data_IF_137267027161
#
_entry.id   IF_137267027161
#
_cell.length_a   1.000
_cell.length_b   1.000
_cell.length_c   1.000
_cell.angle_alpha   90.00
_cell.angle_beta   90.00
_cell.angle_gamma   90.00
#
_symmetry.space_group_name_H-M   'P 1'
#
loop_
_entity.id
_entity.type
_entity.pdbx_description
1 polymer ?
#
# COMPACT_ATOMS: atom_id res chain seq x y z
N UNK A 1 19.28 13.29 8.27
CA UNK A 1 18.20 13.80 7.23
C UNK A 1 17.70 14.84 7.99
N UNK A 2 17.17 16.12 7.30
CA UNK A 2 16.46 16.93 7.80
C UNK A 2 14.98 16.40 7.67
N UNK A 3 14.37 17.20 8.53
CA UNK A 3 12.77 17.31 8.46
C UNK A 3 12.13 17.31 7.31
N UNK A 4 13.09 18.21 6.45
CA UNK A 4 12.44 18.83 5.37
C UNK A 4 12.26 17.84 3.71
N UNK A 5 13.61 16.85 4.35
CA UNK A 5 13.98 15.40 3.00
C UNK A 5 12.78 14.95 3.34
N UNK A 6 12.35 14.15 4.50
CA UNK A 6 10.92 13.50 4.78
C UNK A 6 10.03 14.43 3.93
N UNK A 7 9.51 15.77 3.95
CA UNK A 7 8.03 15.96 3.63
C UNK A 7 8.70 15.98 1.64
N UNK A 8 9.17 16.30 1.21
CA UNK A 8 9.90 16.10 -0.25
C UNK A 8 10.01 14.66 -0.24
N UNK A 9 10.10 13.38 -0.02
CA UNK A 9 9.82 13.00 -0.19
C UNK A 9 8.54 11.89 -0.04
N UNK A 10 8.16 12.17 1.02
CA UNK A 10 6.42 12.01 1.06
C UNK A 10 5.81 12.91 -0.05
N UNK A 11 5.76 13.81 -0.34
CA UNK A 11 5.07 14.55 -1.85
C UNK A 11 5.84 13.93 -3.07
N UNK A 12 6.79 13.25 -3.09
CA UNK A 12 7.13 12.96 -4.40
C UNK A 12 6.22 11.34 -4.50
N UNK A 13 6.34 10.76 -3.47
CA UNK A 13 5.78 9.27 -3.50
C UNK A 13 3.82 10.03 -4.29
N UNK A 14 3.49 10.85 -3.72
CA UNK A 14 2.11 11.40 -4.41
C UNK A 14 1.97 12.30 -4.84
N UNK A 15 3.06 12.32 -5.90
CA UNK A 15 2.90 13.42 -7.10
C UNK A 15 1.82 13.27 -7.87
N UNK A 16 1.18 14.11 -8.63
CA UNK A 16 -0.04 14.33 -9.53
C UNK A 16 0.18 13.23 -11.00
N UNK A 17 -0.74 12.13 -10.61
CA UNK A 17 -0.63 11.21 -12.03
C UNK A 17 -0.29 9.73 -11.52
N UNK A 18 0.63 10.08 -10.43
CA UNK A 18 1.46 8.54 -9.89
C UNK A 18 1.20 7.99 -8.48
N UNK A 19 1.17 6.47 -8.30
CA UNK A 19 0.71 5.89 -7.20
C UNK A 19 2.17 4.92 -6.95
N UNK A 20 1.98 3.85 -5.80
CA UNK A 20 3.42 3.44 -5.79
C UNK A 20 2.54 1.68 -6.16
N UNK A 21 3.90 0.70 -6.54
CA UNK A 21 3.51 -0.77 -7.05
C UNK A 21 4.25 -1.05 -5.90
N UNK A 22 2.91 -2.15 -5.14
CA UNK A 22 3.45 -2.84 -4.31
C UNK A 22 3.78 -4.38 -4.50
N UNK A 23 5.06 -4.50 -4.44
CA UNK A 23 5.70 -5.61 -5.06
C UNK A 23 6.53 -6.41 -3.88
N UNK A 24 5.83 -6.39 -2.21
CA UNK A 24 6.65 -6.79 -0.74
C UNK A 24 5.75 -7.98 -0.60
N UNK A 25 5.62 -8.90 -1.42
CA UNK A 25 5.07 -10.11 -0.95
C UNK A 25 6.08 -10.91 -0.40
N UNK A 26 5.90 -11.47 0.77
CA UNK A 26 6.93 -12.48 1.84
C UNK A 26 6.84 -13.74 0.38
N UNK A 27 7.94 -14.41 1.08
CA UNK A 27 7.81 -15.62 0.01
C UNK A 27 6.85 -16.42 0.44
N UNK A 28 5.74 -16.30 1.31
CA UNK A 28 4.54 -17.39 1.27
C UNK A 28 3.65 -16.62 0.57
N UNK A 29 3.76 -15.60 0.82
CA UNK A 29 2.45 -14.51 -0.29
C UNK A 29 2.51 -14.67 -1.71
N UNK A 30 4.15 -14.88 -1.93
CA UNK A 30 4.40 -14.58 -3.35
C UNK A 30 4.58 -16.41 -4.14
N UNK A 31 4.43 -17.36 -3.29
CA UNK A 31 4.40 -18.82 -3.72
C UNK A 31 2.88 -19.02 -3.89
N UNK A 32 1.74 -18.61 -3.14
CA UNK A 32 0.04 -18.87 -3.28
C UNK A 32 0.19 -18.02 -4.75
N UNK A 33 0.71 -16.59 -4.80
CA UNK A 33 0.59 -16.05 -6.34
C UNK A 33 0.90 -17.20 -7.24
N UNK A 34 2.01 -17.33 -7.11
CA UNK A 34 2.62 -18.00 -7.97
C UNK A 34 2.41 -19.38 -8.31
N UNK A 35 1.56 -20.29 -6.91
CA UNK A 35 0.77 -21.33 -7.70
C UNK A 35 -0.59 -21.85 -8.25
N UNK A 36 -0.91 -20.20 -8.28
CA UNK A 36 -2.28 -19.97 -8.88
C UNK A 36 -2.23 -20.53 -10.44
N UNK A 37 -0.95 -19.61 -11.01
CA UNK A 37 -0.83 -19.92 -12.48
C UNK A 37 0.22 -20.86 -12.64
N UNK A 38 0.80 -21.85 -11.74
CA UNK A 38 1.54 -22.57 -12.39
C UNK A 38 2.92 -22.18 -12.44
N UNK A 39 3.48 -21.43 -11.87
CA UNK A 39 5.00 -20.83 -11.85
C UNK A 39 6.01 -21.98 -10.38
N UNK A 40 6.95 -22.43 -10.33
CA UNK A 40 7.66 -22.77 -9.59
C UNK A 40 8.45 -21.37 -9.04
N UNK A 41 7.69 -21.22 -7.09
CA UNK A 41 8.38 -20.36 -6.39
C UNK A 41 9.82 -21.28 -5.87
N UNK A 42 10.69 -20.63 -7.05
CA UNK A 42 12.25 -20.41 -6.56
C UNK A 42 12.87 -18.97 -6.75
N UNK A 43 13.58 -18.76 -5.96
CA UNK A 43 14.48 -17.04 -6.20
C UNK A 43 14.29 -16.89 -7.55
N UNK A 44 15.26 -17.46 -8.44
CA UNK A 44 15.19 -16.58 -9.90
C UNK A 44 13.93 -16.42 -10.47
N UNK A 45 13.00 -17.35 -10.03
CA UNK A 45 11.45 -16.98 -10.66
C UNK A 45 11.10 -15.47 -10.09
N UNK A 46 11.46 -15.41 -8.66
CA UNK A 46 10.84 -14.77 -7.63
C UNK A 46 11.57 -13.05 -8.38
N UNK A 47 12.99 -13.04 -8.61
CA UNK A 47 13.75 -12.48 -9.09
C UNK A 47 13.09 -11.53 -10.49
N UNK A 48 13.10 -12.68 -11.02
CA UNK A 48 13.12 -12.46 -12.53
C UNK A 48 11.44 -11.53 -12.87
N UNK A 49 10.60 -12.04 -12.09
CA UNK A 49 9.18 -11.51 -11.83
C UNK A 49 9.06 -10.37 -11.25
N UNK A 50 10.23 -10.05 -10.40
CA UNK A 50 10.01 -8.27 -9.64
C UNK A 50 11.17 -7.85 -10.76
N UNK A 51 11.79 -8.14 -11.40
CA UNK A 51 12.33 -7.24 -12.63
C UNK A 51 11.77 -7.29 -14.01
N UNK A 52 10.93 -7.89 -14.14
CA UNK A 52 9.83 -7.90 -14.87
C UNK A 52 8.99 -6.48 -14.76
N UNK A 53 8.11 -6.77 -13.36
CA UNK A 53 7.79 -5.16 -12.66
C UNK A 53 8.62 -4.18 -13.03
N UNK A 54 9.58 -3.92 -12.37
CA UNK A 54 10.47 -2.98 -11.98
C UNK A 54 10.84 -2.25 -13.21
N UNK A 55 11.35 -3.31 -14.39
CA UNK A 55 11.82 -2.70 -15.67
C UNK A 55 10.74 -2.77 -16.57
N UNK A 56 9.29 -2.31 -16.01
CA UNK A 56 8.73 -1.91 -17.54
C UNK A 56 8.89 -0.59 -18.03
N UNK A 57 9.07 -0.52 -19.23
CA UNK A 57 9.05 0.34 -20.18
C UNK A 57 8.22 1.77 -19.12
N UNK A 58 9.05 3.12 -19.03
CA UNK A 58 7.72 4.05 -18.41
C UNK A 58 6.71 4.27 -17.37
N UNK A 59 7.32 2.96 -16.75
CA UNK A 59 6.85 2.86 -15.71
C UNK A 59 6.85 3.92 -14.40
N UNK A 60 7.68 4.90 -14.55
CA UNK A 60 7.83 5.89 -13.67
C UNK A 60 6.72 7.18 -14.26
N UNK A 61 6.05 7.37 -15.14
CA UNK A 61 5.26 7.90 -15.71
C UNK A 61 4.07 8.02 -14.85
N UNK A 62 3.59 7.25 -14.54
CA UNK A 62 2.48 6.63 -13.65
C UNK A 62 2.85 6.22 -12.08
N UNK A 63 4.56 5.40 -11.88
CA UNK A 63 4.43 5.35 -10.28
C UNK A 63 5.86 5.98 -9.95
N UNK A 64 5.32 6.40 -8.83
CA UNK A 64 6.13 7.25 -8.51
C UNK A 64 7.52 6.60 -7.26
N UNK A 65 7.11 4.98 -6.53
CA UNK A 65 7.70 4.14 -6.30
C UNK A 65 6.97 3.05 -6.02
N UNK A 66 7.74 2.05 -5.18
CA UNK A 66 7.24 0.26 -4.93
C UNK A 66 7.82 -0.01 -3.67
N UNK A 67 6.93 -0.69 -3.46
CA UNK A 67 7.50 -1.69 -2.20
C UNK A 67 7.44 -2.73 -2.06
N UNK A 68 8.99 -2.93 -1.51
CA UNK A 68 9.93 -4.34 -1.86
C UNK A 68 9.69 -5.10 -0.69
N UNK A 69 10.08 -6.27 -0.86
CA UNK A 69 10.23 -7.30 0.23
C UNK A 69 11.69 -7.54 0.70
N UNK A 70 12.32 -7.68 1.94
CA UNK A 70 13.59 -8.34 2.39
C UNK A 70 14.48 -8.96 1.41
N UNK A 71 13.68 -9.76 0.97
CA UNK A 71 14.65 -10.79 -0.35
C UNK A 71 14.73 -9.60 -1.72
N UNK A 72 13.90 -8.89 -1.79
CA UNK A 72 13.73 -8.41 -3.23
C UNK A 72 14.96 -7.10 -3.21
N UNK A 73 14.86 -6.54 -1.72
CA UNK A 73 15.77 -4.82 -1.58
C UNK A 73 17.10 -5.40 -1.88
N UNK A 74 17.29 -6.82 -1.55
CA UNK A 74 18.61 -7.65 -1.69
C UNK A 74 19.20 -8.42 -2.80
N UNK A 75 18.14 -8.24 -3.58
CA UNK A 75 18.52 -9.02 -5.67
C UNK A 75 18.87 -7.23 -6.57
N UNK A 76 19.43 -8.15 -7.01
CA UNK A 76 19.64 -7.13 -8.72
C UNK A 76 18.98 -7.78 -9.40
N UNK A 77 19.18 -7.05 -10.74
CA UNK A 77 18.39 -7.18 -12.21
C UNK A 77 19.51 -8.83 -12.67
N UNK A 78 19.31 -9.03 -13.46
CA UNK A 78 20.38 -10.56 -14.57
C UNK A 78 21.46 -9.68 -14.53
N UNK A 79 21.32 -8.40 -15.07
CA UNK A 79 22.81 -7.75 -15.33
C UNK A 79 23.75 -6.98 -14.02
N UNK A 80 23.13 -7.63 -12.33
CA UNK A 80 23.78 -7.20 -11.79
C UNK A 80 23.55 -6.00 -11.13
N UNK A 81 22.61 -5.10 -11.51
CA UNK A 81 22.03 -3.87 -11.03
C UNK A 81 21.30 -4.11 -9.48
N UNK A 82 21.61 -3.43 -8.21
CA UNK A 82 20.85 -3.60 -7.34
C UNK A 82 19.41 -3.18 -7.45
N UNK A 83 18.35 -3.64 -7.13
CA UNK A 83 16.93 -3.16 -7.81
C UNK A 83 16.85 -1.74 -7.09
N UNK A 84 16.86 -1.79 -5.99
CA UNK A 84 17.10 -0.14 -5.14
C UNK A 84 17.90 0.84 -5.93
N UNK A 85 18.48 0.78 -6.81
CA UNK A 85 19.63 1.13 -7.47
C UNK A 85 19.08 1.82 -8.68
N UNK A 86 18.43 0.64 -9.41
CA UNK A 86 17.92 0.39 -10.77
C UNK A 86 16.51 1.91 -10.40
N UNK A 87 15.89 1.01 -9.23
CA UNK A 87 14.69 2.10 -9.14
C UNK A 87 14.97 3.85 -8.64
N UNK A 88 15.73 3.99 -8.51
CA UNK A 88 16.31 5.24 -8.31
C UNK A 88 17.11 6.07 -9.23
N UNK A 89 17.90 5.58 -10.36
CA UNK A 89 18.18 5.64 -11.52
C UNK A 89 17.05 5.81 -12.84
N UNK A 90 15.79 5.39 -12.57
CA UNK A 90 14.46 5.41 -12.91
C UNK A 90 13.56 6.38 -12.43
N UNK A 91 13.91 7.41 -11.48
CA UNK A 91 12.95 8.43 -11.29
C UNK A 91 11.71 6.96 -10.35
N UNK A 92 11.83 6.31 -9.75
CA UNK A 92 11.49 5.36 -8.59
C UNK A 92 12.03 5.37 -7.26
N UNK A 93 11.21 5.77 -6.49
CA UNK A 93 11.75 5.71 -5.00
C UNK A 93 11.14 4.31 -4.52
N UNK A 94 12.35 3.68 -4.00
CA UNK A 94 12.74 2.43 -3.01
C UNK A 94 11.66 2.47 -1.87
N UNK A 95 11.15 1.69 -1.26
CA UNK A 95 10.12 1.59 -0.52
C UNK A 95 10.45 -0.04 0.17
N UNK A 96 10.38 -0.11 1.35
CA UNK A 96 10.43 -1.35 2.41
C UNK A 96 9.34 -1.70 3.44
N UNK A 97 9.04 -2.72 2.93
CA UNK A 97 8.16 -3.44 4.36
C UNK A 97 8.85 -4.19 5.60
N UNK A 98 8.56 -3.32 6.43
CA UNK A 98 9.20 -3.29 7.55
C UNK A 98 8.21 -4.70 8.73
N UNK A 99 7.27 -4.87 9.21
CA UNK A 99 6.45 -5.75 9.95
C UNK A 99 6.85 -6.72 9.58
N UNK A 100 6.88 -7.75 10.44
CA UNK A 100 7.02 -9.26 10.77
C UNK A 100 5.49 -9.94 10.60
N UNK A 101 4.39 -9.66 10.42
CA UNK A 101 3.06 -10.01 9.93
C UNK A 101 1.99 -9.80 10.98
N UNK A 102 0.97 -9.90 10.98
CA UNK A 102 -0.31 -9.83 11.51
C UNK A 102 -0.46 -11.17 12.67
N UNK A 103 -0.61 -11.38 14.03
CA UNK A 103 -1.07 -12.68 15.01
C UNK A 103 -1.81 -12.25 15.71
N UNK A 104 -2.36 -13.37 16.41
CA UNK A 104 -3.65 -13.24 16.92
C UNK A 104 -3.42 -12.69 18.12
N UNK A 105 -4.34 -11.63 18.56
CA UNK A 105 -3.80 -10.15 19.73
C UNK A 105 -4.82 -11.13 21.03
N UNK A 106 -3.48 -11.18 21.87
CA UNK A 106 -3.96 -12.32 23.06
C UNK A 106 -5.12 -11.24 23.84
N UNK A 107 -6.48 -12.62 24.46
CA UNK A 107 -7.73 -11.91 24.98
C UNK A 107 -8.86 -11.81 23.90
N UNK A 108 -8.25 -11.20 22.68
CA UNK A 108 -9.27 -10.74 21.60
C UNK A 108 -9.53 -11.66 20.41
N UNK A 109 -10.61 -12.97 20.48
CA UNK A 109 -10.81 -13.39 19.28
C UNK A 109 -11.06 -13.17 18.24
N UNK A 110 -10.58 -13.50 17.13
CA UNK A 110 -10.73 -13.32 15.92
C UNK A 110 -9.89 -11.78 15.47
N UNK A 111 -9.24 -11.01 16.40
CA UNK A 111 -8.38 -9.63 16.02
C UNK A 111 -7.13 -9.99 16.25
N UNK A 112 -6.55 -9.31 15.60
CA UNK A 112 -4.59 -9.81 15.01
C UNK A 112 -4.09 -8.55 15.33
N UNK A 113 -3.16 -8.43 16.01
CA UNK A 113 -2.34 -7.50 16.25
C UNK A 113 -1.10 -7.59 15.51
N UNK A 114 -0.09 -6.47 14.76
CA UNK A 114 1.37 -6.69 14.26
C UNK A 114 2.57 -6.82 14.27
N UNK A 115 3.41 -7.02 14.78
CA UNK A 115 4.53 -7.39 15.42
C UNK A 115 5.93 -6.80 14.44
N UNK A 116 7.20 -6.49 15.31
CA UNK A 116 8.11 -6.00 14.19
C UNK A 116 8.95 -5.21 14.68
N UNK A 117 8.37 -4.53 16.24
CA UNK A 117 9.26 -3.44 16.17
C UNK A 117 10.30 -3.40 16.96
N UNK A 118 11.00 -5.26 17.60
CA UNK A 118 12.26 -5.06 18.06
C UNK A 118 12.76 -5.54 16.92
N UNK A 119 14.45 -4.70 17.37
CA UNK A 119 15.51 -4.67 16.12
C UNK A 119 15.15 -3.50 14.99
N UNK A 120 13.54 -3.25 15.20
CA UNK A 120 13.31 -2.44 14.27
C UNK A 120 14.88 -1.81 13.57
N UNK A 121 14.46 -0.79 14.61
CA UNK A 121 16.11 1.06 14.53
C UNK A 121 17.23 0.41 13.48
N UNK A 122 17.64 -0.95 13.73
CA UNK A 122 18.91 -1.31 13.50
C UNK A 122 18.70 -2.04 11.62
N UNK A 123 17.19 -2.51 11.27
CA UNK A 123 16.68 -2.46 9.98
C UNK A 123 16.90 -1.73 9.55
N UNK A 124 16.19 -0.77 9.92
CA UNK A 124 15.54 0.32 9.29
C UNK A 124 16.93 1.63 8.85
N UNK A 125 18.05 1.37 9.48
CA UNK A 125 19.48 1.84 8.98
C UNK A 125 19.93 1.39 8.37
N UNK A 126 19.95 -0.19 8.28
CA UNK A 126 20.23 -0.69 7.30
C UNK A 126 19.68 -0.67 5.96
N UNK A 127 18.27 -0.62 5.38
CA UNK A 127 17.63 -0.50 4.82
C UNK A 127 17.97 0.94 3.72
N UNK A 128 17.61 2.50 4.46
CA UNK A 128 18.10 2.95 4.16
C UNK A 128 19.50 3.09 3.35
N UNK A 129 20.60 2.48 4.02
CA UNK A 129 21.98 2.34 3.07
C UNK A 129 21.29 1.42 2.10
N UNK A 130 20.70 0.27 2.22
CA UNK A 130 20.57 -0.20 1.13
C UNK A 130 19.87 0.49 -0.29
N UNK A 131 19.07 1.57 0.05
CA UNK A 131 18.61 2.85 -0.91
C UNK A 131 17.23 3.30 -0.40
N UNK A 132 16.43 2.66 0.06
CA UNK A 132 15.13 2.50 0.29
C UNK A 132 14.79 4.24 0.99
N UNK A 133 13.68 4.86 0.98
CA UNK A 133 13.60 5.92 1.26
C UNK A 133 12.36 6.26 1.73
N UNK A 134 11.33 5.04 2.04
CA UNK A 134 10.25 5.14 2.68
C UNK A 134 9.88 3.88 3.03
N UNK A 135 8.81 3.50 4.09
CA UNK A 135 8.85 2.33 4.38
C UNK A 135 7.31 1.99 4.51
N UNK A 136 7.24 0.61 4.97
CA UNK A 136 5.60 -0.09 4.99
C UNK A 136 5.53 -0.62 6.26
N UNK A 137 4.28 -0.47 7.39
CA UNK A 137 3.77 -1.28 8.24
C UNK A 137 2.36 -1.38 7.90
N UNK A 138 1.48 -3.27 7.67
CA UNK A 138 0.39 -3.23 7.58
C UNK A 138 -0.52 -3.70 9.00
N UNK A 139 -1.31 -2.74 9.19
CA UNK A 139 -2.08 -3.26 10.48
C UNK A 139 -3.50 -4.07 9.84
N UNK A 140 -4.05 -4.58 10.57
CA UNK A 140 -5.33 -5.55 9.79
C UNK A 140 -6.77 -5.72 11.13
N UNK A 141 -7.46 -5.00 10.26
CA UNK A 141 -8.74 -4.63 11.23
C UNK A 141 -9.97 -5.85 10.52
N UNK A 142 -10.03 -6.23 11.56
CA UNK A 142 -11.30 -7.47 11.06
C UNK A 142 -12.60 -6.61 11.60
N UNK A 143 -13.63 -6.84 10.57
CA UNK A 143 -14.97 -6.40 10.92
C UNK A 143 -16.05 -7.80 11.26
N UNK A 144 -16.48 -8.17 12.23
CA UNK A 144 -17.48 -9.18 12.54
C UNK A 144 -18.38 -8.86 13.70
N UNK A 145 -19.10 -9.64 14.20
CA UNK A 145 -19.92 -9.71 14.95
C UNK A 145 -18.63 -9.19 16.78
N UNK A 146 -19.31 -7.86 16.89
CA UNK A 146 -18.71 -7.15 18.55
C UNK A 146 -17.10 -7.24 18.28
N UNK A 147 -16.92 -7.09 16.71
CA UNK A 147 -15.14 -7.23 16.31
C UNK A 147 -15.12 -5.52 15.35
N UNK A 148 -14.32 -5.10 15.20
CA UNK A 148 -13.18 -4.93 16.53
C UNK A 148 -13.20 -4.49 17.50
N UNK A 149 -12.35 -4.63 18.62
CA UNK A 149 -12.56 -3.88 19.57
C UNK A 149 -12.37 -2.59 19.80
N UNK A 150 -11.93 -1.74 20.49
CA UNK A 150 -10.76 -0.51 21.35
C UNK A 150 -9.76 -1.15 21.44
N UNK A 151 -9.53 -2.43 21.95
CA UNK A 151 -8.30 -3.02 22.80
C UNK A 151 -7.51 -3.46 21.11
N UNK A 152 -8.08 -3.84 20.51
CA UNK A 152 -6.79 -4.34 18.83
C UNK A 152 -6.83 -2.96 18.20
N UNK A 153 -8.22 -1.77 18.02
CA UNK A 153 -7.39 -0.57 17.28
C UNK A 153 -6.43 0.01 18.12
N UNK A 154 -6.45 0.30 19.13
CA UNK A 154 -5.59 0.71 20.11
C UNK A 154 -3.82 0.05 19.85
N UNK A 155 -3.84 -1.00 19.85
CA UNK A 155 -3.18 -1.74 20.27
C UNK A 155 -2.36 -1.79 18.55
N UNK A 156 -2.71 -1.85 17.84
CA UNK A 156 -2.62 -1.70 16.13
C UNK A 156 -1.80 0.11 15.90
N UNK A 157 -3.25 0.77 16.59
CA UNK A 157 -2.65 2.09 16.50
C UNK A 157 -0.82 2.74 16.89
N UNK A 158 -1.31 2.53 18.37
CA UNK A 158 0.02 2.44 19.21
C UNK A 158 1.72 1.48 18.39
N UNK A 159 1.15 1.00 17.78
CA UNK A 159 2.11 0.07 17.23
C UNK A 159 2.78 0.16 16.16
N UNK A 160 1.64 0.86 15.57
CA UNK A 160 1.78 1.92 14.40
C UNK A 160 2.61 3.18 14.09
N UNK A 161 1.99 4.08 15.10
CA UNK A 161 2.99 5.09 15.41
C UNK A 161 4.40 5.28 15.82
N UNK A 162 4.77 4.12 16.98
CA UNK A 162 5.96 3.75 16.98
C UNK A 162 6.79 3.05 16.17
N UNK A 163 6.41 2.61 15.14
CA UNK A 163 6.63 2.27 13.68
C UNK A 163 7.07 3.46 13.22
N UNK A 164 5.93 4.56 12.92
CA UNK A 164 6.69 6.00 12.23
C UNK A 164 7.44 6.72 13.07
N UNK A 165 7.30 6.84 14.07
CA UNK A 165 8.83 7.37 15.01
C UNK A 165 9.77 7.02 14.40
N UNK A 166 10.28 5.90 14.45
CA UNK A 166 11.28 5.10 14.12
C UNK A 166 12.16 4.89 12.91
N UNK A 167 10.64 4.99 11.84
CA UNK A 167 11.08 5.22 10.78
C UNK A 167 11.13 6.79 10.23
N UNK A 168 10.98 7.64 10.62
CA UNK A 168 11.35 9.05 10.95
C UNK A 168 12.99 9.59 11.51
N UNK A 169 13.21 9.16 12.27
CA UNK A 169 14.29 9.18 13.01
C UNK A 169 15.65 8.77 12.28
N UNK A 170 15.26 7.26 11.25
CA UNK A 170 16.01 6.72 10.84
C UNK A 170 16.04 7.30 9.54
N UNK A 171 15.27 8.71 8.83
CA UNK A 171 15.45 9.02 7.72
C UNK A 171 14.61 8.61 6.83
N UNK A 172 13.11 7.35 7.30
CA UNK A 172 12.49 7.04 6.36
C UNK A 172 10.68 7.67 6.26
N UNK A 173 10.28 8.02 5.30
CA UNK A 173 8.82 7.79 5.23
C UNK A 173 8.24 7.08 5.36
N UNK A 174 7.65 7.21 6.89
CA UNK A 174 6.31 6.08 7.47
C UNK A 174 5.41 6.15 6.18
N UNK A 175 5.07 4.83 6.04
CA UNK A 175 3.48 4.56 5.20
C UNK A 175 2.51 3.79 6.08
N UNK A 176 1.96 4.45 7.11
CA UNK A 176 1.11 3.78 7.95
C UNK A 176 -0.28 2.93 7.41
N UNK A 177 -0.35 1.66 7.46
CA UNK A 177 -1.41 1.09 6.78
C UNK A 177 -2.53 0.36 7.58
N UNK A 178 -3.42 1.31 8.57
CA UNK A 178 -4.46 0.50 9.22
C UNK A 178 -5.37 -0.25 8.03
N UNK A 179 -5.51 -1.40 7.93
CA UNK A 179 -6.24 -1.69 6.76
C UNK A 179 -7.22 -2.45 7.51
N UNK A 180 -8.61 -1.79 7.46
CA UNK A 180 -10.32 -2.02 7.61
C UNK A 180 -10.33 -3.48 6.66
N UNK A 181 -10.83 -4.58 6.89
CA UNK A 181 -10.82 -5.58 5.54
C UNK A 181 -12.08 -5.67 5.40
N UNK A 182 -12.29 -5.81 3.68
CA UNK A 182 -13.72 -6.29 3.38
C UNK A 182 -14.48 -7.68 3.10
N UNK A 183 -13.50 -8.80 4.06
CA UNK A 183 -14.08 -10.21 4.28
C UNK A 183 -15.39 -9.49 5.58
N UNK A 184 -16.87 -9.86 5.35
CA UNK A 184 -17.90 -10.24 6.11
C UNK A 184 -18.91 -9.89 5.59
N UNK A 185 -19.70 -9.77 5.67
CA UNK A 185 -21.43 -9.27 5.41
C UNK A 185 -21.44 -8.46 5.78
N UNK A 186 -21.12 -7.46 6.36
CA UNK A 186 -21.22 -5.67 6.72
C UNK A 186 -21.45 -4.72 5.75
N UNK A 187 -22.76 -3.53 6.03
CA UNK A 187 -22.68 -2.71 5.40
C UNK A 187 -21.73 -1.89 4.82
N UNK A 188 -22.30 -0.63 4.09
CA UNK A 188 -21.06 0.43 4.07
C UNK A 188 -20.88 1.33 5.65
N UNK A 189 -21.90 1.70 5.71
CA UNK A 189 -21.86 2.06 7.25
C UNK A 189 -21.08 1.80 8.37
N UNK A 190 -21.39 0.30 8.44
CA UNK A 190 -20.48 -0.51 9.30
C UNK A 190 -19.13 -0.20 8.81
N UNK A 191 -18.63 0.33 7.89
CA UNK A 191 -17.09 -0.24 7.12
C UNK A 191 -16.82 1.22 7.48
N UNK A 192 -17.46 2.05 7.39
CA UNK A 192 -17.61 3.58 7.87
C UNK A 192 -17.23 3.99 9.20
N UNK A 193 -17.88 3.32 10.26
CA UNK A 193 -18.25 3.76 11.78
C UNK A 193 -16.63 3.33 12.36
N UNK A 194 -16.23 1.84 11.73
CA UNK A 194 -15.11 0.67 11.79
C UNK A 194 -13.74 1.79 11.69
N UNK A 195 -14.47 2.50 9.94
CA UNK A 195 -12.52 3.02 9.48
C UNK A 195 -12.52 4.42 10.62
N UNK A 196 -13.50 5.09 10.54
CA UNK A 196 -13.69 6.36 11.32
C UNK A 196 -12.67 6.26 12.67
N UNK A 197 -13.77 5.46 13.57
CA UNK A 197 -12.66 4.83 14.73
C UNK A 197 -11.09 4.63 14.54
N UNK A 198 -11.19 4.03 13.93
CA UNK A 198 -9.91 3.49 13.29
C UNK A 198 -8.66 4.49 12.94
N UNK A 199 -9.10 5.58 12.44
CA UNK A 199 -8.42 6.42 12.24
C UNK A 199 -7.93 7.67 12.96
N UNK A 200 -9.38 7.97 13.59
CA UNK A 200 -9.57 8.64 14.90
C UNK A 200 -8.48 8.19 15.70
N UNK A 201 -8.44 6.67 16.27
CA UNK A 201 -7.15 6.10 17.18
C UNK A 201 -5.38 6.64 16.50
N UNK A 202 -5.60 6.79 15.33
CA UNK A 202 -4.06 6.11 14.36
C UNK A 202 -3.37 7.66 14.30
N UNK A 203 -4.23 8.48 14.31
CA UNK A 203 -3.71 10.01 14.45
C UNK A 203 -3.19 10.75 15.66
N UNK A 204 -4.78 9.98 16.75
CA UNK A 204 -4.19 10.56 18.56
C UNK A 204 -2.67 9.75 18.65
N UNK A 205 -2.98 8.04 17.93
CA UNK A 205 -1.37 7.89 18.16
C UNK A 205 -0.25 8.02 17.65
N UNK A 206 -0.17 8.95 16.72
CA UNK A 206 0.71 9.51 16.00
C UNK A 206 1.17 11.09 16.37
N UNK A 207 0.29 11.41 16.78
CA UNK A 207 0.71 12.60 17.53
C UNK A 207 1.27 12.17 19.00
N UNK A 208 1.00 11.31 19.77
CA UNK A 208 1.11 11.06 20.83
C UNK A 208 2.67 10.91 20.96
N UNK A 209 2.87 10.15 19.51
CA UNK A 209 4.03 9.94 19.50
C UNK A 209 5.49 10.80 18.97
N UNK A 210 5.05 11.75 18.47
CA UNK A 210 5.90 12.98 18.46
C UNK A 210 6.18 12.85 16.36
N UNK A 211 5.08 12.24 15.91
CA UNK A 211 5.42 11.72 14.17
C UNK A 211 5.20 13.28 13.83
N UNK A 212 5.80 13.31 12.62
CA UNK A 212 5.40 14.51 11.58
C UNK A 212 4.74 14.04 10.58
N UNK A 213 3.62 14.59 10.57
CA UNK A 213 2.80 14.33 9.50
C UNK A 213 3.11 14.61 8.41
N UNK A 214 3.20 15.99 8.07
CA UNK A 214 4.67 16.26 6.74
C UNK A 214 5.22 14.94 6.20
N UNK A 215 5.53 14.43 6.95
CA UNK A 215 6.51 13.43 6.23
C UNK A 215 5.60 12.10 6.68
N UNK A 216 4.91 11.76 6.79
CA UNK A 216 4.00 10.47 7.06
C UNK A 216 2.54 9.96 5.74
N UNK A 217 3.30 8.97 4.88
CA UNK A 217 1.92 8.61 3.66
C UNK A 217 1.04 7.49 4.68
N UNK A 218 -0.73 8.05 4.85
CA UNK A 218 -1.81 7.29 4.84
C UNK A 218 -1.71 5.91 4.01
N UNK A 219 -2.47 4.71 4.15
CA UNK A 219 -2.27 3.89 3.29
C UNK A 219 -3.41 3.18 4.07
N UNK A 220 -4.45 3.84 3.12
CA UNK A 220 -6.37 3.23 3.90
C UNK A 220 -6.60 2.26 2.36
N UNK A 221 -7.89 2.03 3.62
CA UNK A 221 -8.65 1.10 3.08
C UNK A 221 -9.71 2.19 2.56
N UNK A 222 -10.86 1.83 1.37
CA UNK A 222 -11.87 2.06 1.25
C UNK A 222 -12.65 1.71 1.80
N UNK A 223 -14.05 2.53 2.24
CA UNK A 223 -14.79 2.59 2.83
C UNK A 223 -15.98 1.64 1.72
N UNK A 224 -16.33 0.56 2.23
CA UNK A 224 -17.16 -0.50 1.17
C UNK A 224 -17.98 -1.33 1.80
N UNK A 225 -18.98 -2.28 0.84
CA UNK A 225 -19.55 -3.06 1.63
C UNK A 225 -18.81 -3.81 1.98
N UNK A 226 -18.95 -5.25 3.04
CA UNK A 226 -18.42 -6.53 2.87
C UNK A 226 -18.58 -7.43 1.93
N UNK A 227 -17.58 -7.98 1.26
CA UNK A 227 -17.64 -8.50 -0.05
C UNK A 227 -18.78 -9.84 -0.07
N UNK A 228 -19.62 -9.90 1.06
CA UNK A 228 -20.77 -10.55 1.12
C UNK A 228 -21.63 -10.42 1.59
N UNK A 229 -21.94 -9.06 1.66
CA UNK A 229 -22.78 -7.79 2.07
C UNK A 229 -23.81 -8.35 0.83
N UNK A 230 -25.29 -8.43 0.54
CA UNK A 230 -26.32 -8.69 0.04
C UNK A 230 -26.74 -7.74 -0.85
N UNK A 231 -26.60 -6.39 -0.58
CA UNK A 231 -26.71 -5.33 -1.02
C UNK A 231 -24.66 -4.70 -1.18
N UNK A 232 -24.45 -4.62 -2.35
CA UNK A 232 -23.20 -3.96 -2.66
C UNK A 232 -23.49 -2.41 -2.62
N UNK A 233 -22.78 -1.53 -2.26
CA UNK A 233 -22.25 -0.17 -2.29
C UNK A 233 -22.05 0.06 -3.89
N UNK A 234 -22.60 1.82 -4.57
CA UNK A 234 -22.35 1.52 -6.10
C UNK A 234 -20.82 2.30 -5.62
N UNK A 235 -20.41 2.89 -7.23
CA UNK A 235 -19.04 3.63 -7.19
C UNK A 235 -18.81 4.88 -6.68
N UNK A 236 -19.98 5.83 -6.80
CA UNK A 236 -20.42 6.72 -6.14
C UNK A 236 -20.24 6.63 -4.54
N UNK A 237 -21.36 5.97 -4.31
CA UNK A 237 -21.56 5.80 -3.13
C UNK A 237 -20.15 5.32 -2.25
N UNK A 238 -19.55 4.31 -2.38
CA UNK A 238 -18.39 4.30 -2.25
C UNK A 238 -17.33 5.63 -2.03
N UNK A 239 -17.20 6.29 -2.71
CA UNK A 239 -16.34 7.70 -3.04
C UNK A 239 -17.22 8.75 -1.99
N UNK A 240 -17.93 9.02 -1.69
CA UNK A 240 -18.50 9.73 -1.06
C UNK A 240 -18.52 9.80 0.67
N UNK A 241 -18.76 8.15 0.49
CA UNK A 241 -18.42 7.48 2.14
C UNK A 241 -16.95 7.57 2.59
N UNK A 242 -16.09 6.94 1.76
CA UNK A 242 -14.48 7.05 1.83
C UNK A 242 -14.06 8.70 2.00
N UNK A 243 -14.29 9.27 1.08
CA UNK A 243 -13.66 11.46 1.07
C UNK A 243 -14.68 12.13 2.77
N UNK A 244 -15.54 11.45 2.78
CA UNK A 244 -16.46 11.96 4.19
C UNK A 244 -15.31 11.30 5.56
N UNK A 245 -15.10 10.30 5.27
CA UNK A 245 -14.64 9.66 6.52
C UNK A 245 -13.13 10.20 6.38
N UNK A 246 -12.03 10.34 5.65
CA UNK A 246 -11.25 11.23 5.79
C UNK A 246 -11.66 12.59 5.62
N UNK A 247 -11.92 13.46 5.60
CA UNK A 247 -12.16 14.47 6.32
C UNK A 247 -13.05 15.00 7.45
N UNK A 248 -13.48 13.90 7.66
CA UNK A 248 -13.40 13.67 9.24
C UNK A 248 -12.40 13.27 10.07
N UNK A 249 -11.39 12.72 9.72
CA UNK A 249 -10.72 12.20 10.76
C UNK A 249 -8.48 12.14 10.63
N UNK A 250 -8.52 12.72 8.93
CA UNK A 250 -7.60 12.88 8.57
C UNK A 250 -6.80 14.40 8.59
N UNK A 251 -5.73 14.59 9.35
CA UNK A 251 -5.14 15.98 8.88
C UNK A 251 -5.06 16.70 7.54
N UNK A 252 -5.00 17.99 7.44
CA UNK A 252 -5.36 18.64 6.22
C UNK A 252 -3.68 18.52 5.74
N UNK A 253 -2.51 18.74 6.90
CA UNK A 253 -1.10 18.53 7.02
C UNK A 253 -0.42 17.19 6.04
N UNK A 254 -1.13 16.36 6.38
CA UNK A 254 -0.44 14.96 5.57
C UNK A 254 -0.12 15.53 3.89
N UNK A 255 0.37 14.74 3.56
CA UNK A 255 1.13 15.03 2.15
C UNK A 255 -0.04 14.42 1.16
N UNK A 256 0.04 13.20 0.90
CA UNK A 256 -1.65 12.20 0.88
C UNK A 256 -1.44 11.05 1.35
N UNK A 257 -2.68 10.57 0.66
CA UNK A 257 -3.19 9.33 1.05
C UNK A 257 -3.15 8.39 -0.15
N UNK A 258 -2.80 7.13 0.28
CA UNK A 258 -2.50 6.24 -1.33
C UNK A 258 -3.82 4.89 -0.71
N UNK A 259 -4.68 4.08 -1.90
CA UNK A 259 -5.08 3.21 -1.22
C UNK A 259 -4.48 2.04 -1.98
N UNK A 260 -5.00 1.16 -0.97
CA UNK A 260 -4.89 -0.15 -1.08
C UNK A 260 -6.22 -0.64 -1.86
N UNK A 261 -5.84 -1.92 -2.53
CA UNK A 261 -6.77 -2.58 -3.67
C UNK A 261 -8.05 -3.62 -2.85
N UNK A 262 -7.18 -3.69 -1.29
CA UNK A 262 -8.43 -4.48 -0.75
C UNK A 262 -8.51 -5.85 -0.89
N UNK A 263 -8.32 -6.52 -2.17
CA UNK A 263 -9.44 -7.54 -2.47
C UNK A 263 -10.55 -7.18 -3.80
N UNK A 264 -10.74 -5.73 -4.34
CA UNK A 264 -11.11 -5.37 -5.30
C UNK A 264 -10.88 -5.76 -6.24
N UNK A 265 -11.62 -6.07 -7.52
CA UNK A 265 -11.38 -6.29 -8.49
C UNK A 265 -10.24 -4.75 -9.45
N UNK A 266 -9.33 -5.04 -9.98
CA UNK A 266 -8.66 -4.30 -11.00
C UNK A 266 -9.61 -3.08 -11.37
N UNK A 267 -9.99 -3.11 -12.25
CA UNK A 267 -11.75 -2.13 -13.05
C UNK A 267 -12.07 -1.74 -11.45
N UNK A 268 -12.75 -1.83 -10.65
CA UNK A 268 -13.31 -1.21 -9.27
C UNK A 268 -12.69 -0.62 -8.76
N UNK A 269 -11.27 -0.71 -8.28
CA UNK A 269 -10.48 -0.19 -7.68
C UNK A 269 -10.04 0.94 -8.00
N UNK A 270 -10.29 0.84 -9.45
CA UNK A 270 -9.81 2.09 -10.67
C UNK A 270 -10.83 3.13 -10.36
N UNK A 271 -12.50 2.51 -10.77
CA UNK A 271 -13.58 3.66 -10.82
C UNK A 271 -13.51 3.96 -9.12
N UNK A 272 -13.15 3.67 -8.22
CA UNK A 272 -13.35 4.49 -6.92
C UNK A 272 -12.53 5.45 -6.73
N UNK A 273 -11.53 5.15 -6.78
CA UNK A 273 -9.94 6.03 -7.37
C UNK A 273 -10.59 7.23 -7.99
N UNK A 274 -11.29 6.84 -9.24
CA UNK A 274 -11.12 8.16 -10.11
C UNK A 274 -12.64 8.73 -9.49
N UNK A 275 -13.70 8.13 -8.80
CA UNK A 275 -15.09 8.71 -9.00
C UNK A 275 -14.52 9.84 -7.23
N UNK A 276 -13.63 9.43 -6.08
CA UNK A 276 -12.79 10.00 -5.22
C UNK A 276 -12.35 11.30 -5.95
N UNK A 277 -11.56 11.08 -6.79
CA UNK A 277 -10.61 12.48 -7.51
C UNK A 277 -11.36 13.12 -8.84
N UNK A 278 -12.76 12.42 -8.83
CA UNK A 278 -13.86 13.37 -9.27
C UNK A 278 -14.47 14.68 -8.88
N UNK A 279 -14.41 14.38 -7.58
CA UNK A 279 -15.55 15.32 -6.29
C UNK A 279 -14.60 16.54 -6.27
N UNK A 280 -13.47 16.63 -5.79
CA UNK A 280 -12.37 17.52 -6.16
C UNK A 280 -12.62 18.23 -4.55
N UNK A 281 -11.98 19.40 -4.30
CA UNK A 281 -11.74 19.78 -3.41
C UNK A 281 -11.39 19.14 -2.00
N UNK A 282 -10.08 18.29 -1.76
CA UNK A 282 -9.70 17.60 -1.81
C UNK A 282 -8.23 18.53 -1.15
N UNK A 283 -8.12 18.31 0.45
CA UNK A 283 -7.11 18.92 0.81
C UNK A 283 -5.72 17.96 0.99
N UNK A 284 -5.76 16.51 0.43
CA UNK A 284 -4.57 16.03 -0.32
C UNK A 284 -5.13 14.91 -1.45
N UNK A 285 -3.64 14.85 -1.74
CA UNK A 285 -3.98 14.19 -2.77
C UNK A 285 -4.30 12.56 -3.02
N UNK A 286 -5.29 11.87 -3.54
CA UNK A 286 -5.64 10.54 -3.42
C UNK A 286 -5.23 9.61 -4.75
N UNK A 287 -3.88 9.11 -4.24
CA UNK A 287 -3.71 7.75 -5.15
C UNK A 287 -3.40 6.45 -4.47
N UNK A 288 -2.70 5.88 -5.30
CA UNK A 288 -2.54 4.32 -5.18
C UNK A 288 -1.97 3.68 -4.85
N UNK A 289 -1.38 2.25 -3.74
CA UNK A 289 -0.14 1.61 -3.20
C UNK A 289 -0.82 0.39 -3.83
N UNK A 290 -0.90 -0.21 -4.81
CA UNK A 290 -1.50 -1.12 -5.75
C UNK A 290 -0.82 -2.45 -5.73
N UNK A 291 -1.04 -3.85 -5.29
CA UNK A 291 -0.55 -5.00 -5.46
C UNK A 291 -0.78 -5.78 -6.29
N UNK A 292 -2.11 -6.19 -5.86
CA UNK A 292 -3.19 -7.57 -6.81
C UNK A 292 -3.46 -6.71 -8.03
N UNK A 293 -3.85 -5.97 -7.76
CA UNK A 293 -4.96 -4.83 -8.60
C UNK A 293 -4.21 -4.55 -10.48
N UNK A 294 -2.44 -4.54 -9.60
CA UNK A 294 -1.59 -4.01 -10.64
C UNK A 294 -1.05 -5.25 -11.17
N UNK A 295 -0.64 -6.45 -10.71
CA UNK A 295 0.07 -7.17 -10.85
C UNK A 295 -0.54 -8.73 -11.47
N UNK A 296 -1.95 -8.95 -11.54
CA UNK A 296 -2.07 -10.13 -11.86
C UNK A 296 -2.36 -10.17 -12.84
N UNK A 297 -3.10 -9.70 -13.56
CA UNK A 297 -2.97 -9.69 -14.90
C UNK A 297 -1.63 -10.21 -15.52
N UNK A 298 -0.84 -8.77 -15.79
CA UNK A 298 0.65 -9.19 -16.41
C UNK A 298 0.99 -10.86 -15.41
N UNK A 299 1.01 -11.16 -14.45
CA UNK A 299 1.58 -12.37 -14.16
C UNK A 299 0.68 -13.65 -14.87
N UNK A 300 -0.25 -13.27 -15.00
CA UNK A 300 -0.96 -14.35 -15.70
C UNK A 300 -0.95 -14.60 -16.98
N UNK A 301 -0.39 -13.80 -17.84
CA UNK A 301 0.41 -13.64 -19.25
C UNK A 301 1.70 -14.15 -19.29
N UNK A 302 2.68 -13.91 -18.32
CA UNK A 302 4.06 -14.30 -17.71
C UNK A 302 3.87 -15.56 -18.10
N UNK A 303 3.06 -16.10 -17.20
CA UNK A 303 3.20 -17.34 -16.79
C UNK A 303 2.88 -18.30 -17.76
N UNK A 304 2.17 -18.08 -18.98
CA UNK A 304 1.73 -18.31 -20.47
C UNK A 304 3.03 -18.68 -20.77
N UNK A 305 3.81 -17.94 -21.22
CA UNK A 305 5.66 -18.09 -21.62
C UNK A 305 6.46 -17.58 -20.94
N UNK A 306 7.09 -17.54 -20.17
CA UNK A 306 8.12 -16.71 -19.44
C UNK A 306 9.19 -15.79 -20.06
N UNK A 307 9.10 -16.46 -21.26
CA UNK A 307 10.24 -15.67 -22.10
C UNK A 307 9.67 -15.00 -23.45
N UNK A 308 8.59 -15.81 -24.17
CA UNK A 308 7.70 -15.23 -25.18
C UNK A 308 7.03 -13.91 -24.47
N UNK A 309 6.50 -13.78 -23.66
CA UNK A 309 5.66 -12.76 -23.03
C UNK A 309 5.97 -12.09 -22.33
N UNK A 310 7.40 -12.09 -21.99
CA UNK A 310 7.80 -10.65 -20.94
C UNK A 310 7.70 -9.42 -21.26
N UNK A 311 7.91 -8.31 -22.59
CA UNK A 311 7.44 -7.82 -22.83
C UNK A 311 6.12 -7.30 -22.67
N UNK A 312 5.15 -7.95 -23.32
CA UNK A 312 3.77 -8.38 -23.39
C UNK A 312 3.17 -7.84 -21.92
N UNK A 313 3.56 -9.02 -21.10
CA UNK A 313 3.45 -8.83 -19.43
C UNK A 313 3.88 -7.48 -18.90
N UNK A 314 5.35 -6.76 -19.14
CA UNK A 314 5.21 -5.19 -18.98
C UNK A 314 4.75 -4.11 -19.60
N UNK A 315 3.81 -4.85 -20.92
CA UNK A 315 2.76 -3.48 -21.58
C UNK A 315 1.93 -3.79 -20.66
N UNK A 316 1.52 -4.92 -20.02
CA UNK A 316 0.12 -4.96 -19.05
C UNK A 316 0.25 -4.25 -17.94
N UNK A 317 1.46 -4.30 -17.44
CA UNK A 317 1.90 -3.65 -16.26
C UNK A 317 1.78 -1.64 -16.07
N UNK A 318 2.61 -1.43 -17.65
CA UNK A 318 2.30 -0.10 -17.71
C UNK A 318 0.72 0.24 -18.08
N UNK A 319 -0.50 -0.15 -18.73
CA UNK A 319 -1.70 -0.18 -19.00
C UNK A 319 -2.29 0.18 -17.40
N UNK A 320 -2.16 -1.13 -16.93
CA UNK A 320 -2.72 -0.77 -15.03
C UNK A 320 -2.16 0.74 -14.75
N UNK A 321 -1.03 0.49 -14.95
CA UNK A 321 -0.18 2.03 -13.87
C UNK A 321 -0.84 3.20 -14.60
N UNK A 322 -0.69 3.19 -15.93
CA UNK A 322 -1.53 4.52 -17.02
C UNK A 322 -3.10 4.62 -16.20
N UNK A 323 -4.01 3.31 -15.81
CA UNK A 323 -5.43 3.73 -16.01
C UNK A 323 -5.34 4.48 -14.58
N UNK A 324 -4.42 3.84 -13.95
CA UNK A 324 -5.00 4.23 -11.74
C UNK A 324 -4.01 5.51 -11.75
N UNK A 325 -2.91 5.88 -12.89
CA UNK A 325 -2.67 7.58 -12.82
C UNK A 325 -3.38 8.34 -13.09
N UNK A 326 -4.34 7.80 -14.34
CA UNK A 326 -5.33 8.68 -14.87
C UNK A 326 -6.59 8.59 -13.56
N UNK A 327 -7.00 7.76 -13.22
CA UNK A 327 -7.58 7.82 -11.78
C UNK A 327 -7.40 8.74 -11.00
N UNK A 328 -6.39 8.63 -10.44
CA UNK A 328 -5.86 9.64 -9.31
C UNK A 328 -5.88 11.38 -9.81
N UNK A 329 -5.79 11.30 -11.65
CA UNK A 329 -5.80 12.57 -12.03
C UNK A 329 -7.65 13.03 -11.76
N UNK A 330 -8.58 11.88 -11.56
CA UNK A 330 -9.79 12.25 -12.18
C UNK A 330 -10.52 12.18 -13.63
N UNK A 331 -9.62 11.38 -14.55
CA UNK A 331 -9.72 11.48 -15.82
C UNK A 331 -9.42 9.82 -16.16
N UNK A 332 -10.06 8.96 -15.29
CA UNK A 332 -9.97 7.25 -16.18
C UNK A 332 -11.62 7.66 -16.84
N UNK A 333 -11.44 6.93 -17.80
CA UNK A 333 -12.94 7.04 -18.57
C UNK A 333 -13.31 5.73 -18.80
N UNK A 334 -12.91 4.70 -18.14
CA UNK A 334 -13.09 3.24 -18.86
C UNK A 334 -12.16 2.31 -19.64
#
# INVERSE_FOLDING_TARGET
MSIEQLAETAQAMVAPGKGIIAIDESTATIAKRFAGVGIENTEENRRAYRELLLTTPKLNEHISGAILYDETIRQSTKDGVPFAKYMADHGMIPGIKVDKGAHPLAGCPGELVTEGLDGLRERLQEYYKLGARFAKWRAVINIGESIPSGTCIESNAHALARYAALCQECGLVPMVEPEVIMDGDHDIETCYEVTEATLRSLFDALYQQNVLLEGTILKASMVISGKNCDEQADVEEVAESTVMCLKSTVPAILPGVVFLSGGQSDEQSTAHLNAMNQMGNLPWPLSFSYGRAMQQAALKLWAKDMKGNYAAAQKTVYERAKDNGLAALGKWNG
#
